data_IF_813602146748
#
_entry.id   IF_813602146748
#
_cell.length_a   1.000
_cell.length_b   1.000
_cell.length_c   1.000
_cell.angle_alpha   90.00
_cell.angle_beta   90.00
_cell.angle_gamma   90.00
#
_symmetry.space_group_name_H-M   'P 1'
#
loop_
_entity.id
_entity.type
_entity.pdbx_description
1 polymer ?
#
# COMPACT_ATOMS: atom_id res chain seq x y z
N UNK A 1 -2.33 -9.02 -40.03
CA UNK A 1 -3.23 -10.01 -39.80
C UNK A 1 -3.91 -9.46 -38.77
N UNK A 2 -5.03 -9.13 -39.15
CA UNK A 2 -6.32 -8.94 -38.34
C UNK A 2 -6.62 -9.43 -37.03
N UNK A 3 -6.81 -8.98 -35.93
CA UNK A 3 -7.17 -9.66 -34.52
C UNK A 3 -8.85 -9.31 -34.13
N UNK A 4 -9.34 -10.62 -33.80
CA UNK A 4 -10.68 -10.89 -33.70
C UNK A 4 -10.68 -10.41 -32.82
N UNK A 5 -11.50 -9.54 -31.91
CA UNK A 5 -11.86 -9.48 -30.71
C UNK A 5 -13.10 -10.08 -30.47
N UNK A 6 -13.06 -11.09 -29.23
CA UNK A 6 -14.27 -12.08 -28.96
C UNK A 6 -14.95 -11.26 -27.65
N UNK A 7 -16.25 -10.59 -27.76
CA UNK A 7 -16.79 -9.97 -26.76
C UNK A 7 -17.43 -10.71 -26.08
N UNK A 8 -17.21 -11.28 -24.93
CA UNK A 8 -18.22 -11.92 -23.93
C UNK A 8 -19.71 -11.35 -23.52
N UNK A 9 -20.26 -11.22 -23.64
CA UNK A 9 -21.80 -10.79 -22.71
C UNK A 9 -21.86 -11.31 -22.29
N UNK A 10 -22.18 -11.08 -20.78
CA UNK A 10 -22.62 -12.39 -19.73
C UNK A 10 -24.62 -11.68 -19.60
N UNK A 11 -25.36 -12.66 -20.02
CA UNK A 11 -26.48 -12.26 -19.80
C UNK A 11 -27.20 -12.41 -18.11
N UNK A 12 -27.64 -11.59 -16.83
CA UNK A 12 -27.99 -12.25 -15.94
C UNK A 12 -29.58 -12.60 -16.20
N UNK A 13 -30.09 -13.78 -15.73
CA UNK A 13 -31.24 -13.89 -15.13
C UNK A 13 -31.44 -13.78 -14.19
N UNK A 14 -32.69 -12.61 -13.78
CA UNK A 14 -33.30 -12.76 -12.93
C UNK A 14 -34.98 -14.18 -12.87
N UNK A 15 -34.75 -14.44 -11.66
CA UNK A 15 -35.80 -15.03 -10.77
C UNK A 15 -36.34 -14.45 -9.74
N UNK A 16 -37.76 -14.36 -9.86
CA UNK A 16 -38.63 -13.61 -9.17
C UNK A 16 -38.84 -15.34 -8.05
N UNK A 17 -39.23 -14.38 -6.81
CA UNK A 17 -39.53 -15.49 -6.05
C UNK A 17 -41.12 -14.26 -4.90
N UNK A 18 -42.00 -14.69 -5.28
CA UNK A 18 -43.67 -14.17 -4.23
C UNK A 18 -43.36 -14.65 -3.56
N UNK A 19 -44.01 -14.17 -2.03
CA UNK A 19 -44.31 -14.77 -0.93
C UNK A 19 -45.36 -13.74 -0.25
N UNK A 20 -46.25 -13.77 0.13
CA UNK A 20 -47.41 -12.45 0.86
C UNK A 20 -47.45 -12.82 2.50
N UNK A 21 -47.21 -11.62 2.99
CA UNK A 21 -47.76 -11.59 4.56
C UNK A 21 -49.26 -11.91 5.00
N UNK A 22 -49.44 -12.79 5.84
CA UNK A 22 -50.59 -11.82 6.80
C UNK A 22 -50.90 -12.43 8.62
N UNK A 23 -51.14 -12.56 9.19
CA UNK A 23 -52.36 -12.70 10.09
C UNK A 23 -52.16 -12.85 11.34
N UNK A 24 -52.00 -12.26 12.50
CA UNK A 24 -52.72 -12.23 13.55
C UNK A 24 -52.83 -13.31 15.04
N UNK A 25 -52.87 -12.49 15.85
CA UNK A 25 -53.46 -12.56 17.60
C UNK A 25 -53.92 -13.89 18.32
N UNK A 26 -53.59 -14.31 19.37
CA UNK A 26 -54.56 -14.28 20.30
C UNK A 26 -53.55 -14.43 21.72
N UNK A 27 -54.10 -13.40 22.58
CA UNK A 27 -54.13 -13.48 24.04
C UNK A 27 -54.42 -14.89 24.71
N UNK A 28 -54.00 -14.65 25.52
CA UNK A 28 -54.26 -14.96 27.20
C UNK A 28 -53.89 -14.96 28.60
N UNK A 29 -54.01 -14.67 29.22
CA UNK A 29 -54.84 -14.64 30.94
C UNK A 29 -53.08 -14.90 31.68
N UNK A 30 -53.16 -13.54 32.74
CA UNK A 30 -51.97 -14.12 34.24
C UNK A 30 -53.11 -14.82 35.13
N UNK A 31 -52.39 -14.70 36.37
CA UNK A 31 -52.82 -14.81 37.81
C UNK A 31 -53.26 -16.77 38.34
N UNK A 32 -53.54 -17.15 39.70
CA UNK A 32 -52.47 -16.31 40.96
C UNK A 32 -52.56 -17.09 41.99
N UNK A 33 -51.79 -16.46 42.56
CA UNK A 33 -51.47 -16.83 44.24
C UNK A 33 -50.69 -18.27 44.79
N UNK A 34 -49.39 -18.37 45.60
CA UNK A 34 -49.70 -17.53 47.03
C UNK A 34 -48.55 -17.47 47.82
N UNK A 35 -48.09 -17.05 49.00
CA UNK A 35 -47.60 -16.66 49.42
C UNK A 35 -46.72 -17.30 50.29
N UNK A 36 -45.56 -17.80 51.02
CA UNK A 36 -45.11 -17.43 52.25
C UNK A 36 -43.26 -17.67 52.61
N UNK A 37 -42.83 -17.26 53.43
CA UNK A 37 -41.65 -16.99 53.48
C UNK A 37 -40.97 -18.16 54.96
N UNK A 38 -39.49 -18.49 54.54
CA UNK A 38 -39.02 -18.75 55.76
C UNK A 38 -37.71 -19.43 55.49
N UNK A 39 -36.63 -18.84 55.65
CA UNK A 39 -34.80 -18.75 55.45
C UNK A 39 -34.47 -19.74 55.99
N UNK A 40 -33.48 -20.16 54.95
CA UNK A 40 -32.77 -20.78 55.65
C UNK A 40 -30.86 -20.79 54.88
N UNK A 41 -30.11 -20.76 54.97
CA UNK A 41 -28.78 -20.46 54.86
C UNK A 41 -28.25 -21.63 53.64
N UNK A 42 -27.51 -20.87 52.86
CA UNK A 42 -26.38 -21.16 51.58
C UNK A 42 -25.44 -20.89 52.24
N UNK A 43 -24.27 -22.28 52.64
CA UNK A 43 -22.79 -22.23 52.57
C UNK A 43 -22.56 -22.45 51.10
N UNK A 44 -21.47 -21.71 50.50
CA UNK A 44 -21.15 -21.62 49.34
C UNK A 44 -20.86 -22.88 48.39
N UNK A 45 -21.13 -22.84 47.11
CA UNK A 45 -19.96 -23.02 46.22
C UNK A 45 -19.72 -21.93 45.08
N UNK A 46 -18.62 -21.46 44.86
CA UNK A 46 -17.90 -20.51 44.08
C UNK A 46 -17.90 -21.06 42.48
N UNK A 47 -18.68 -19.74 41.77
CA UNK A 47 -18.77 -20.80 40.47
C UNK A 47 -17.59 -19.14 39.82
N UNK A 48 -17.16 -19.14 39.19
CA UNK A 48 -16.00 -18.64 38.22
C UNK A 48 -16.53 -18.63 37.00
N UNK A 49 -17.23 -17.37 36.83
CA UNK A 49 -17.72 -17.12 35.51
C UNK A 49 -17.51 -15.25 35.31
N UNK A 50 -16.41 -14.93 35.71
CA UNK A 50 -16.40 -13.57 35.14
C UNK A 50 -14.71 -13.68 34.47
N UNK A 51 -14.02 -14.54 34.45
CA UNK A 51 -12.81 -14.31 33.85
C UNK A 51 -12.36 -14.73 32.29
N UNK A 52 -13.11 -15.38 31.80
CA UNK A 52 -13.33 -15.54 30.31
C UNK A 52 -13.14 -14.14 29.48
N UNK A 53 -14.23 -13.49 29.70
CA UNK A 53 -14.37 -12.06 29.03
C UNK A 53 -13.66 -11.10 28.98
N UNK A 54 -12.61 -11.67 29.99
CA UNK A 54 -11.73 -10.18 30.52
C UNK A 54 -10.37 -10.69 29.66
N UNK A 55 -10.31 -11.95 29.63
CA UNK A 55 -8.96 -12.26 28.64
C UNK A 55 -9.11 -12.29 27.26
N UNK A 56 -10.55 -12.95 26.70
CA UNK A 56 -10.71 -12.58 25.62
C UNK A 56 -11.02 -11.43 24.76
N UNK A 57 -11.13 -10.47 25.49
CA UNK A 57 -10.80 -8.59 24.96
C UNK A 57 -9.69 -8.15 24.88
N UNK A 58 -8.55 -8.81 26.24
CA UNK A 58 -7.47 -8.51 25.95
C UNK A 58 -6.35 -8.76 25.01
N UNK A 59 -7.02 -10.34 24.55
CA UNK A 59 -6.51 -10.76 23.35
C UNK A 59 -6.81 -10.56 21.77
N UNK A 60 -8.24 -10.08 21.48
CA UNK A 60 -8.72 -9.46 20.38
C UNK A 60 -8.05 -7.77 20.30
N UNK A 61 -7.99 -7.02 21.70
CA UNK A 61 -7.66 -5.63 21.29
C UNK A 61 -6.04 -5.40 21.10
N UNK A 62 -4.86 -6.64 21.81
CA UNK A 62 -3.59 -6.84 21.62
C UNK A 62 -3.40 -7.53 19.90
N UNK A 63 -4.34 -8.22 19.26
CA UNK A 63 -4.54 -9.27 17.39
C UNK A 63 -4.63 -7.52 16.99
N UNK A 64 -5.74 -6.80 16.70
CA UNK A 64 -6.14 -6.05 16.59
C UNK A 64 -4.81 -4.88 16.31
N UNK A 65 -4.27 -4.61 17.10
CA UNK A 65 -3.04 -3.92 17.59
C UNK A 65 -1.65 -4.55 16.59
N UNK A 66 -1.73 -5.41 16.73
CA UNK A 66 -0.64 -6.38 15.71
C UNK A 66 -0.67 -5.94 14.15
N UNK A 67 -1.84 -6.28 14.01
CA UNK A 67 -2.01 -6.71 12.59
C UNK A 67 -2.33 -5.04 12.11
N UNK A 68 -2.54 -3.92 12.60
CA UNK A 68 -2.42 -2.31 12.43
C UNK A 68 -1.25 -2.15 12.43
N UNK A 69 -0.14 -2.79 13.49
CA UNK A 69 0.97 -2.31 13.07
C UNK A 69 2.13 -2.80 12.10
N UNK A 70 1.38 -4.28 11.83
CA UNK A 70 2.11 -4.73 10.81
C UNK A 70 1.62 -4.51 9.34
N UNK A 71 0.55 -3.87 9.61
CA UNK A 71 -0.08 -3.54 8.25
C UNK A 71 1.02 -1.87 7.87
N UNK A 72 0.93 -0.83 8.70
CA UNK A 72 1.77 -0.04 8.57
C UNK A 72 3.41 0.28 8.51
N UNK A 73 3.71 -1.14 8.83
CA UNK A 73 5.18 -1.95 8.63
C UNK A 73 5.49 -2.34 7.35
N UNK A 74 4.45 -3.06 6.43
CA UNK A 74 4.09 -3.01 4.92
C UNK A 74 4.02 -1.68 4.54
N UNK A 75 3.33 -1.21 4.70
CA UNK A 75 3.09 0.48 4.24
C UNK A 75 4.34 0.95 4.01
N UNK A 76 4.89 1.31 5.12
CA UNK A 76 6.71 2.02 5.07
C UNK A 76 7.40 0.98 4.03
N UNK A 77 7.50 0.00 4.05
CA UNK A 77 8.58 -1.35 3.35
C UNK A 77 7.99 -0.80 1.72
N UNK A 78 6.67 -0.81 1.52
CA UNK A 78 6.42 -0.12 0.22
C UNK A 78 6.73 0.95 -0.45
N UNK A 79 6.70 2.17 1.04
CA UNK A 79 7.40 3.43 0.44
C UNK A 79 8.62 3.50 0.48
N UNK A 80 9.50 2.50 1.28
CA UNK A 80 10.65 2.53 1.10
C UNK A 80 11.75 1.53 0.02
N UNK A 81 10.66 1.22 -0.97
CA UNK A 81 10.90 0.62 -2.13
C UNK A 81 10.68 1.99 -3.31
N UNK A 82 9.64 2.64 -3.31
CA UNK A 82 9.08 3.56 -4.23
C UNK A 82 10.66 4.55 -4.56
N UNK A 83 11.26 4.85 -2.60
CA UNK A 83 12.26 5.98 -2.36
C UNK A 83 13.70 5.47 -3.31
N UNK A 84 13.52 3.89 -2.88
CA UNK A 84 14.63 3.30 -3.21
C UNK A 84 15.04 3.08 -5.15
N UNK A 85 13.77 2.97 -5.67
CA UNK A 85 13.25 2.81 -6.92
C UNK A 85 14.20 4.72 -7.68
N UNK A 86 13.42 5.97 -6.99
CA UNK A 86 13.86 6.91 -7.29
C UNK A 86 15.25 7.24 -7.31
N UNK A 87 15.78 6.42 -6.18
CA UNK A 87 17.15 6.77 -5.68
C UNK A 87 18.45 5.63 -7.19
N UNK A 88 18.00 4.60 -7.07
CA UNK A 88 18.97 4.05 -7.80
C UNK A 88 18.73 3.14 -8.74
N UNK A 89 16.94 3.62 -9.40
CA UNK A 89 16.71 3.30 -10.65
C UNK A 89 16.30 3.94 -11.52
N UNK A 90 16.25 5.43 -10.93
CA UNK A 90 15.47 6.45 -11.89
C UNK A 90 13.79 6.46 -12.20
N UNK A 91 13.54 5.40 -11.35
CA UNK A 91 11.96 5.36 -11.72
C UNK A 91 11.45 5.76 -10.44
N UNK A 92 9.98 5.75 -11.11
CA UNK A 92 8.42 5.97 -10.34
C UNK A 92 8.03 4.58 -10.02
N UNK A 93 6.78 4.61 -9.13
CA UNK A 93 5.81 3.44 -9.48
C UNK A 93 5.09 3.12 -10.86
N UNK A 94 5.45 2.07 -11.38
CA UNK A 94 5.37 1.36 -13.06
C UNK A 94 6.24 1.33 -13.79
N UNK A 95 7.54 1.53 -13.27
CA UNK A 95 8.76 2.03 -14.02
C UNK A 95 8.59 3.38 -15.48
N UNK A 96 7.71 3.82 -14.74
CA UNK A 96 7.38 5.65 -15.48
C UNK A 96 9.42 5.93 -15.15
N UNK A 97 9.66 6.70 -15.88
CA UNK A 97 11.48 7.00 -15.64
C UNK A 97 11.59 8.28 -15.11
N UNK A 98 11.84 8.71 -13.95
CA UNK A 98 12.28 10.36 -13.47
C UNK A 98 12.63 11.26 -14.10
N UNK A 99 13.75 10.44 -15.36
CA UNK A 99 14.68 11.00 -16.10
C UNK A 99 13.83 11.91 -17.71
N UNK A 100 13.38 12.81 -17.42
CA UNK A 100 12.99 13.50 -18.68
C UNK A 100 14.52 14.13 -18.97
N UNK A 101 15.47 13.66 -19.95
CA UNK A 101 16.55 14.08 -20.17
C UNK A 101 17.17 15.04 -19.33
N UNK A 102 18.21 14.94 -18.39
CA UNK A 102 19.00 15.84 -17.53
C UNK A 102 18.30 15.86 -16.02
N UNK A 103 17.53 15.89 -15.92
CA UNK A 103 17.02 15.36 -14.87
C UNK A 103 17.98 15.14 -13.65
N UNK A 104 18.13 16.18 -12.55
CA UNK A 104 18.88 15.98 -11.75
C UNK A 104 17.89 15.50 -10.23
N UNK A 105 18.14 14.10 -10.07
CA UNK A 105 16.94 13.75 -9.14
C UNK A 105 17.43 13.73 -7.67
N UNK A 106 19.16 14.08 -7.60
CA UNK A 106 19.17 14.22 -6.17
C UNK A 106 19.05 15.28 -5.14
N UNK A 107 18.06 16.61 -5.92
CA UNK A 107 17.44 17.43 -5.16
C UNK A 107 16.17 16.66 -4.49
N UNK A 108 15.73 15.34 -4.70
CA UNK A 108 14.40 15.19 -4.58
C UNK A 108 13.80 15.14 -3.02
N UNK A 109 12.97 15.42 -2.47
CA UNK A 109 12.27 15.05 -1.08
C UNK A 109 11.68 14.00 -0.72
N UNK A 110 11.26 14.24 0.03
CA UNK A 110 10.32 13.16 0.44
C UNK A 110 9.67 13.33 1.88
N UNK A 111 7.89 12.97 2.14
CA UNK A 111 7.96 13.04 3.52
C UNK A 111 6.79 12.04 3.88
N UNK A 112 6.60 11.15 4.88
CA UNK A 112 5.42 10.25 5.31
C UNK A 112 4.58 11.18 5.84
N UNK A 113 3.62 11.56 5.65
CA UNK A 113 2.56 12.50 6.39
C UNK A 113 1.15 12.40 5.76
N UNK A 114 0.12 12.36 6.77
CA UNK A 114 -1.30 12.40 6.40
C UNK A 114 -1.95 13.98 6.10
N UNK A 115 -1.50 13.80 5.16
CA UNK A 115 -1.48 14.99 4.02
C UNK A 115 -3.43 15.52 4.03
N UNK A 116 -3.84 14.00 4.14
CA UNK A 116 -5.44 15.08 3.42
C UNK A 116 -6.83 14.67 4.99
N UNK A 117 -5.57 14.35 6.20
CA UNK A 117 -6.74 13.75 6.80
C UNK A 117 -7.48 12.47 7.16
N UNK A 118 -6.97 11.47 6.55
CA UNK A 118 -8.35 10.61 6.69
C UNK A 118 -7.53 9.79 7.89
N UNK A 119 -6.55 10.10 8.32
CA UNK A 119 -6.18 9.36 9.66
C UNK A 119 -4.76 8.29 9.35
N UNK A 120 -4.68 8.10 7.98
CA UNK A 120 -2.98 7.15 7.31
C UNK A 120 -2.14 8.25 6.88
N UNK A 121 -1.28 7.79 6.77
CA UNK A 121 -0.05 8.42 6.07
C UNK A 121 0.35 8.20 4.91
N UNK A 122 0.77 9.25 3.81
CA UNK A 122 0.73 8.84 2.50
C UNK A 122 2.12 9.14 2.44
N UNK A 123 2.95 8.79 1.08
CA UNK A 123 4.15 8.83 0.76
C UNK A 123 4.16 10.23 -0.11
N UNK A 124 4.36 11.58 0.11
CA UNK A 124 4.83 12.71 -0.42
C UNK A 124 6.21 13.03 -1.16
N UNK A 125 5.91 12.84 -2.63
CA UNK A 125 7.31 12.68 -3.15
C UNK A 125 7.72 13.92 -4.26
N UNK A 126 8.82 14.79 -3.92
CA UNK A 126 9.25 16.14 -4.71
C UNK A 126 10.25 15.73 -5.73
N UNK A 127 10.14 15.84 -6.86
CA UNK A 127 11.42 15.52 -7.98
C UNK A 127 11.71 17.08 -8.39
N UNK A 128 13.18 17.23 -8.68
CA UNK A 128 13.66 18.79 -9.07
C UNK A 128 13.87 18.78 -10.28
N UNK A 129 13.73 19.12 -11.51
CA UNK A 129 14.34 18.97 -12.61
C UNK A 129 15.60 19.77 -12.72
N UNK A 130 15.42 20.95 -12.09
CA UNK A 130 16.25 22.24 -11.91
C UNK A 130 16.59 23.20 -10.71
N UNK A 131 17.24 24.32 -10.46
CA UNK A 131 17.60 24.72 -8.98
C UNK A 131 16.79 25.80 -8.87
N UNK A 132 15.46 26.22 -9.80
CA UNK A 132 14.04 26.92 -10.11
C UNK A 132 13.38 26.85 -9.66
N UNK A 133 13.17 24.87 -8.69
CA UNK A 133 12.15 24.23 -8.68
C UNK A 133 11.00 24.13 -9.63
N UNK A 134 11.47 24.06 -10.47
CA UNK A 134 11.03 22.87 -12.12
C UNK A 134 11.11 21.72 -11.68
N UNK A 135 9.64 20.90 -11.56
CA UNK A 135 9.51 19.56 -11.12
C UNK A 135 8.27 18.84 -10.88
N UNK A 136 7.85 17.95 -10.63
CA UNK A 136 7.01 16.99 -9.97
C UNK A 136 6.50 16.65 -8.65
N UNK A 137 5.76 17.35 -8.03
CA UNK A 137 5.14 16.55 -6.73
C UNK A 137 4.05 15.64 -6.93
N UNK A 138 4.06 14.25 -6.27
CA UNK A 138 3.22 13.30 -6.27
C UNK A 138 2.93 12.87 -4.74
N UNK A 139 1.57 12.66 -4.54
CA UNK A 139 0.89 12.14 -3.51
C UNK A 139 0.91 10.00 -3.62
N UNK A 140 1.23 9.69 -2.78
CA UNK A 140 0.57 8.23 -3.13
C UNK A 140 0.02 7.52 -1.73
N UNK A 141 -0.82 7.19 -1.95
CA UNK A 141 -1.36 6.07 -0.57
C UNK A 141 -1.27 4.17 -1.66
N UNK A 142 -0.87 4.04 -0.19
CA UNK A 142 -0.91 2.18 -0.97
C UNK A 142 -1.47 1.62 0.74
N UNK A 143 -2.71 0.89 0.71
CA UNK A 143 -3.45 0.22 1.34
C UNK A 143 -3.18 -1.23 1.00
N UNK A 144 -2.14 -1.91 2.61
CA UNK A 144 -1.12 -3.03 2.62
C UNK A 144 -2.27 -4.52 2.77
N UNK A 145 -3.44 -4.11 2.87
CA UNK A 145 -4.57 -5.19 2.92
C UNK A 145 -5.19 -5.43 2.07
N UNK A 146 -4.91 -5.02 1.21
CA UNK A 146 -5.92 -5.04 -0.29
C UNK A 146 -4.56 -5.05 -1.25
N UNK A 147 -3.43 -4.45 -0.97
CA UNK A 147 -2.41 -4.34 -1.92
C UNK A 147 -2.86 -2.57 -3.00
N UNK A 148 -3.67 -2.14 -2.71
CA UNK A 148 -4.11 -0.79 -3.45
C UNK A 148 -3.10 0.27 -3.27
N UNK A 149 -2.92 0.87 -4.87
CA UNK A 149 -1.62 1.61 -4.96
C UNK A 149 -3.07 2.75 -5.43
N UNK A 150 -2.64 3.62 -5.21
CA UNK A 150 -2.83 4.95 -5.72
C UNK A 150 -1.85 6.60 -5.43
N UNK A 151 -2.06 6.81 -6.90
CA UNK A 151 -1.41 8.26 -6.88
C UNK A 151 -2.60 9.03 -6.64
N UNK A 152 -2.51 10.15 -6.03
CA UNK A 152 -3.95 10.72 -5.24
C UNK A 152 -3.57 12.31 -5.90
N UNK A 153 -2.41 12.46 -6.34
CA UNK A 153 -1.93 13.92 -6.82
C UNK A 153 -1.08 13.86 -7.67
N UNK A 154 -1.09 14.18 -8.69
CA UNK A 154 0.58 14.92 -9.79
C UNK A 154 0.23 16.39 -10.10
N UNK A 155 0.87 16.86 -9.50
CA UNK A 155 1.51 18.46 -9.23
C UNK A 155 2.41 18.86 -9.69
N UNK A 156 2.90 20.40 -9.62
CA UNK A 156 4.08 21.21 -9.83
C UNK A 156 4.33 20.84 -8.38
N UNK A 157 5.72 21.29 -7.60
CA UNK A 157 6.20 21.02 -6.80
C UNK A 157 5.85 22.34 -5.59
N UNK A 158 4.95 23.19 -6.00
CA UNK A 158 4.95 24.28 -5.09
C UNK A 158 3.52 24.27 -3.61
N UNK A 159 3.43 23.41 -3.28
CA UNK A 159 2.52 22.81 -2.79
C UNK A 159 2.40 23.16 -1.13
N UNK A 160 1.54 24.44 -1.06
CA UNK A 160 1.17 24.35 0.65
C UNK A 160 -0.01 23.58 0.86
N UNK A 161 0.11 22.80 2.13
CA UNK A 161 -0.46 22.02 2.75
C UNK A 161 -1.72 22.99 4.00
N UNK A 162 -2.27 22.34 4.16
CA UNK A 162 -3.63 23.38 5.30
C UNK A 162 -4.12 21.93 6.24
N UNK A 163 -4.71 22.50 7.36
CA UNK A 163 -4.63 20.79 8.77
C UNK A 163 -6.04 20.19 8.33
N UNK A 164 -6.77 21.17 7.30
CA UNK A 164 -8.06 20.41 7.09
C UNK A 164 -7.90 19.81 5.76
N UNK A 165 -6.47 19.44 5.22
CA UNK A 165 -6.97 18.73 3.93
C UNK A 165 -6.97 18.99 2.20
N UNK A 166 -6.81 20.49 2.86
CA UNK A 166 -6.83 21.51 1.66
C UNK A 166 -5.16 21.66 0.72
N UNK A 167 -5.27 21.85 -0.35
CA UNK A 167 -4.03 21.91 -0.87
C UNK A 167 -3.96 22.96 -2.07
N UNK A 168 -3.15 24.13 -1.92
CA UNK A 168 -2.84 25.15 -2.81
C UNK A 168 -1.63 24.97 -3.85
N UNK A 169 -1.57 24.46 -4.96
CA UNK A 169 -0.36 24.19 -5.67
C UNK A 169 -0.18 25.63 -6.28
N UNK A 170 1.19 26.32 -6.26
CA UNK A 170 1.91 27.52 -7.79
C UNK A 170 2.21 27.10 -8.76
N UNK A 171 1.62 27.67 -9.68
CA UNK A 171 2.02 27.45 -11.40
C UNK A 171 3.47 27.42 -10.81
N UNK A 172 3.87 26.71 -12.26
CA UNK A 172 5.48 27.02 -12.27
C UNK A 172 5.91 28.47 -12.85
N UNK A 173 4.90 29.04 -13.69
CA UNK A 173 5.22 30.02 -14.18
C UNK A 173 4.02 31.27 -14.25
N UNK A 174 4.28 32.34 -14.04
CA UNK A 174 3.42 33.38 -14.08
C UNK A 174 2.92 33.96 -15.34
N UNK A 175 2.02 33.10 -15.58
CA UNK A 175 1.49 33.69 -17.19
C UNK A 175 0.28 34.43 -17.01
N UNK A 176 0.11 35.30 -16.05
CA UNK A 176 -1.22 36.22 -15.36
C UNK A 176 -0.54 37.80 -15.50
N UNK A 177 -1.38 38.79 -16.00
CA UNK A 177 -1.25 40.35 -15.62
C UNK A 177 -1.04 40.94 -14.65
N UNK A 178 -0.58 40.33 -13.52
CA UNK A 178 -0.33 40.24 -11.95
C UNK A 178 0.36 39.99 -11.22
N UNK A 179 1.32 40.18 -10.40
CA UNK A 179 1.77 39.69 -9.09
C UNK A 179 1.41 39.24 -7.64
N UNK A 180 0.47 40.29 -7.40
CA UNK A 180 -0.16 40.44 -5.87
C UNK A 180 -0.34 38.57 -5.65
N UNK A 181 -1.07 38.13 -6.36
CA UNK A 181 -0.98 36.82 -6.33
C UNK A 181 -0.68 35.80 -7.62
N UNK A 182 0.60 34.94 -7.20
CA UNK A 182 1.30 34.11 -7.69
C UNK A 182 -0.25 32.81 -8.38
N UNK A 183 -0.18 32.75 -9.80
CA UNK A 183 -1.49 32.03 -10.00
C UNK A 183 -1.00 30.41 -9.44
N UNK A 184 -2.15 30.35 -8.64
CA UNK A 184 -2.37 28.76 -7.94
C UNK A 184 -3.64 28.17 -8.59
N UNK A 185 -3.49 26.63 -8.25
CA UNK A 185 -4.90 25.47 -8.43
C UNK A 185 -4.77 25.32 -6.44
N UNK A 186 -6.29 24.89 -6.62
CA UNK A 186 -6.97 24.57 -5.27
C UNK A 186 -7.24 23.16 -5.66
N UNK A 187 -6.99 22.16 -4.56
CA UNK A 187 -7.00 20.92 -4.32
C UNK A 187 -7.93 20.59 -2.92
N UNK A 188 -9.26 19.67 -3.01
CA UNK A 188 -9.34 19.36 -2.00
C UNK A 188 -9.39 17.46 -1.87
N UNK A 189 -9.12 16.68 -1.08
CA UNK A 189 -9.43 15.32 -1.50
C UNK A 189 -11.09 14.72 -1.07
N UNK A 190 -10.99 13.95 -2.37
CA UNK A 190 -12.28 13.22 -2.52
C UNK A 190 -12.23 11.90 -2.16
N UNK A 191 -12.33 11.80 -0.72
CA UNK A 191 -12.41 10.39 -0.31
C UNK A 191 -13.42 9.41 -1.05
N UNK A 192 -14.14 9.20 -1.41
CA UNK A 192 -14.85 8.40 -2.61
C UNK A 192 -14.19 8.24 -3.65
N UNK A 193 -13.20 8.51 -4.43
CA UNK A 193 -12.25 8.60 -5.50
C UNK A 193 -10.82 8.07 -4.74
N UNK A 194 -10.40 8.52 -3.68
CA UNK A 194 -9.57 8.07 -3.14
C UNK A 194 -8.46 9.13 -3.75
N UNK A 195 -8.74 10.48 -4.32
CA UNK A 195 -7.78 11.53 -5.30
C UNK A 195 -8.39 12.77 -4.44
N UNK A 196 -6.67 13.82 -5.14
CA UNK A 196 -6.97 15.19 -5.08
C UNK A 196 -7.72 15.71 -5.67
N UNK A 197 -8.81 16.47 -5.85
CA UNK A 197 -9.78 16.98 -7.08
C UNK A 197 -9.61 18.66 -7.15
N UNK A 198 -9.02 19.08 -8.62
CA UNK A 198 -9.10 20.41 -8.59
C UNK A 198 -10.58 20.94 -8.41
N UNK A 199 -10.71 22.26 -7.44
CA UNK A 199 -11.42 22.86 -7.25
C UNK A 199 -11.60 24.24 -8.28
N UNK A 200 -10.55 24.36 -8.38
CA UNK A 200 -9.98 26.36 -9.15
C UNK A 200 -8.88 26.44 -9.05
N UNK A 201 -8.89 27.32 -10.11
CA UNK A 201 -7.50 28.26 -10.17
C UNK A 201 -7.64 29.80 -9.80
N UNK A 202 -6.09 30.66 -9.34
CA UNK A 202 -6.84 32.14 -9.66
C UNK A 202 -5.66 32.51 -10.04
N UNK A 203 -5.71 33.62 -10.98
CA UNK A 203 -4.74 34.54 -11.51
C UNK A 203 -5.29 36.00 -11.75
N UNK A 204 -4.19 37.51 -11.27
CA UNK A 204 -4.09 38.41 -11.65
C UNK A 204 -4.10 39.29 -12.95
N UNK A 205 -4.84 40.27 -13.07
CA UNK A 205 -4.27 41.35 -13.73
C UNK A 205 -3.90 42.71 -12.67
N UNK A 206 -2.75 43.53 -12.90
CA UNK A 206 -2.21 44.32 -12.44
C UNK A 206 -2.51 45.86 -13.23
N UNK A 207 -3.12 46.60 -12.93
CA UNK A 207 -3.07 48.05 -14.07
C UNK A 207 -1.83 49.15 -13.84
N UNK A 208 -0.51 48.61 -12.66
CA UNK A 208 0.56 49.10 -12.43
C UNK A 208 1.32 48.59 -13.28
N UNK A 209 1.07 47.04 -13.43
CA UNK A 209 2.16 45.81 -14.13
C UNK A 209 1.98 45.99 -15.59
N UNK A 210 0.26 45.96 -16.25
CA UNK A 210 0.20 45.59 -16.94
C UNK A 210 -0.96 46.74 -17.70
N UNK A 211 -0.85 47.97 -18.04
CA UNK A 211 -1.83 48.62 -18.89
C UNK A 211 -3.34 48.02 -19.67
N UNK A 212 -2.62 47.21 -20.43
CA UNK A 212 -3.21 46.53 -21.62
C UNK A 212 -3.06 44.87 -21.67
N UNK A 213 -3.99 43.96 -21.79
CA UNK A 213 -3.34 42.23 -21.68
C UNK A 213 -3.10 42.26 -23.23
N UNK A 214 -2.38 41.14 -23.65
CA UNK A 214 -1.85 40.03 -24.74
C UNK A 214 -2.48 40.78 -25.32
N UNK A 215 -3.74 41.22 -25.92
CA UNK A 215 -4.37 41.53 -27.38
C UNK A 215 -4.00 43.16 -27.36
N UNK A 216 -4.06 43.83 -26.66
CA UNK A 216 -4.01 45.00 -26.63
C UNK A 216 -4.70 45.94 -26.04
N UNK A 217 -5.91 45.06 -25.50
CA UNK A 217 -7.08 45.87 -24.69
C UNK A 217 -6.99 46.15 -23.54
N UNK A 218 -7.33 47.59 -23.02
CA UNK A 218 -6.56 48.03 -21.81
C UNK A 218 -7.73 47.86 -20.62
N UNK A 219 -7.05 47.37 -19.28
CA UNK A 219 -7.11 47.32 -18.17
C UNK A 219 -8.21 48.09 -17.76
N UNK A 220 -9.86 47.50 -17.64
CA UNK A 220 -11.11 47.32 -17.44
C UNK A 220 -11.16 48.49 -16.15
N UNK A 221 -10.90 49.85 -16.33
CA UNK A 221 -11.33 50.63 -15.01
C UNK A 221 -13.01 50.25 -14.77
N UNK A 222 -13.92 49.98 -15.29
CA UNK A 222 -15.57 50.55 -15.03
C UNK A 222 -15.36 48.49 -14.08
N UNK A 223 -14.95 47.52 -13.77
CA UNK A 223 -14.84 46.33 -13.55
C UNK A 223 -14.12 46.14 -11.89
N UNK A 224 -12.71 46.94 -11.53
CA UNK A 224 -12.31 47.72 -10.87
C UNK A 224 -13.50 47.82 -9.48
N UNK A 225 -14.14 47.39 -8.87
CA UNK A 225 -15.24 48.10 -7.80
C UNK A 225 -14.10 48.49 -6.70
N UNK A 226 -13.28 47.87 -6.19
CA UNK A 226 -12.60 48.49 -5.20
C UNK A 226 -11.39 49.73 -5.64
N UNK A 227 -10.81 50.05 -6.86
CA UNK A 227 -10.27 50.78 -6.94
C UNK A 227 -8.64 50.58 -6.75
N UNK A 228 -8.53 49.44 -6.31
CA UNK A 228 -6.91 49.02 -5.88
C UNK A 228 -5.85 48.77 -7.19
N UNK A 229 -6.76 48.70 -8.74
CA UNK A 229 -5.90 48.20 -9.42
C UNK A 229 -5.97 46.92 -10.00
N UNK A 230 -6.38 45.94 -9.28
CA UNK A 230 -5.86 44.96 -9.21
C UNK A 230 -7.20 44.11 -9.41
N UNK A 231 -7.27 43.33 -10.50
CA UNK A 231 -8.41 42.14 -11.07
C UNK A 231 -8.36 40.93 -10.85
N UNK A 232 -8.82 39.80 -10.14
CA UNK A 232 -8.66 38.38 -9.97
C UNK A 232 -9.69 38.23 -10.61
N UNK A 233 -8.53 36.84 -11.25
CA UNK A 233 -9.32 35.72 -12.41
C UNK A 233 -9.58 34.78 -11.70
N UNK A 234 -10.99 34.22 -11.71
CA UNK A 234 -11.29 32.85 -10.76
C UNK A 234 -12.04 32.13 -11.49
N UNK A 235 -11.52 30.74 -11.71
CA UNK A 235 -11.78 29.78 -12.64
C UNK A 235 -12.20 28.45 -12.19
N UNK A 236 -12.98 28.10 -12.03
CA UNK A 236 -13.71 26.68 -11.22
C UNK A 236 -13.44 25.36 -11.94
N UNK A 237 -13.08 24.33 -11.62
CA UNK A 237 -12.95 23.21 -11.98
C UNK A 237 -13.26 22.58 -13.74
N UNK A 238 -14.71 23.47 -13.56
CA UNK A 238 -14.72 23.17 -15.15
C UNK A 238 -14.85 24.25 -16.30
N UNK A 239 -13.39 25.18 -15.75
CA UNK A 239 -12.88 26.16 -16.82
C UNK A 239 -13.49 27.69 -16.78
N UNK A 240 -14.80 27.80 -15.91
CA UNK A 240 -15.84 28.45 -16.14
C UNK A 240 -15.24 29.66 -15.17
N UNK A 241 -15.29 31.02 -15.52
CA UNK A 241 -14.81 32.23 -14.89
C UNK A 241 -14.38 33.26 -14.82
N UNK A 242 -13.35 32.34 -15.67
CA UNK A 242 -12.09 33.20 -16.58
C UNK A 242 -11.94 34.62 -17.34
N UNK A 243 -13.15 34.57 -17.65
CA UNK A 243 -13.87 36.41 -18.37
C UNK A 243 -14.58 37.25 -17.58
N UNK A 244 -14.44 37.01 -16.42
CA UNK A 244 -14.98 37.75 -15.23
C UNK A 244 -14.53 37.96 -14.20
N UNK A 245 -13.94 39.52 -14.24
CA UNK A 245 -12.93 39.89 -12.89
C UNK A 245 -13.50 40.00 -12.56
N UNK A 246 -12.86 39.86 -10.57
CA UNK A 246 -13.37 40.24 -8.98
C UNK A 246 -12.61 40.68 -8.90
N UNK A 247 -13.40 41.40 -7.25
CA UNK A 247 -12.60 42.15 -6.62
C UNK A 247 -11.54 41.38 -5.44
N UNK A 248 -10.77 42.26 -4.35
CA UNK A 248 -10.21 41.40 -4.03
C UNK A 248 -11.25 40.47 -2.74
N UNK A 249 -12.39 40.91 -1.94
CA UNK A 249 -13.10 40.56 -1.37
C UNK A 249 -13.59 39.20 -1.79
N UNK A 250 -14.11 39.11 -3.16
CA UNK A 250 -14.88 38.11 -3.91
C UNK A 250 -13.63 36.53 -3.94
N UNK A 251 -12.61 37.44 -4.56
CA UNK A 251 -11.58 36.35 -4.09
C UNK A 251 -11.13 36.14 -2.72
N UNK A 252 -10.65 36.61 -1.63
CA UNK A 252 -10.92 36.53 -0.60
C UNK A 252 -12.33 35.22 -0.09
N UNK A 253 -13.33 36.00 -0.36
CA UNK A 253 -14.34 34.98 0.06
C UNK A 253 -14.29 33.59 -0.74
N UNK A 254 -13.72 33.41 -2.05
CA UNK A 254 -13.87 32.07 -3.01
C UNK A 254 -12.48 31.27 -2.30
N UNK A 255 -11.66 31.55 -2.01
CA UNK A 255 -10.64 31.15 -1.31
C UNK A 255 -10.78 30.42 0.39
N UNK A 256 -11.45 31.71 0.96
CA UNK A 256 -12.40 30.64 2.21
C UNK A 256 -13.50 29.87 2.09
N UNK A 257 -13.76 29.65 0.96
CA UNK A 257 -14.73 28.01 0.84
C UNK A 257 -14.31 27.36 0.94
N UNK A 258 -12.38 26.80 0.57
CA UNK A 258 -11.65 25.78 0.98
C UNK A 258 -10.95 25.54 2.05
N UNK A 259 -10.72 27.08 2.42
CA UNK A 259 -9.60 26.64 3.96
C UNK A 259 -9.82 27.01 5.08
N UNK A 260 -11.33 28.29 4.89
CA UNK A 260 -11.32 28.03 6.16
C UNK A 260 -10.84 29.22 7.35
N UNK A 261 -10.49 28.27 8.71
CA UNK A 261 -9.73 29.10 9.52
C UNK A 261 -8.70 28.01 9.75
N UNK A 262 -8.58 27.19 8.83
CA UNK A 262 -7.45 25.83 8.77
C UNK A 262 -6.31 26.88 8.75
N UNK A 263 -4.91 26.30 9.32
CA UNK A 263 -3.72 26.48 9.02
C UNK A 263 -2.73 26.04 8.67
N UNK A 264 -1.98 26.45 7.83
CA UNK A 264 -1.14 26.05 7.06
C UNK A 264 -0.08 25.02 7.91
N UNK A 265 0.52 23.99 7.46
CA UNK A 265 0.96 23.00 7.68
C UNK A 265 2.43 22.93 7.11
N UNK A 266 3.58 22.70 8.06
CA UNK A 266 5.15 22.37 7.57
C UNK A 266 4.91 20.97 7.58
N UNK A 267 5.69 20.81 6.48
CA UNK A 267 5.43 19.43 6.00
C UNK A 267 7.03 18.74 6.32
N UNK A 268 7.33 17.97 7.17
CA UNK A 268 8.89 17.30 7.61
C UNK A 268 9.63 16.89 6.65
N UNK A 269 9.79 17.50 5.27
CA UNK A 269 10.73 17.06 4.22
C UNK A 269 12.12 16.46 4.70
N UNK A 270 12.62 15.10 3.90
CA UNK A 270 13.63 14.56 4.04
C UNK A 270 14.44 14.61 2.43
N UNK A 271 15.66 14.24 2.51
CA UNK A 271 16.14 13.63 1.21
C UNK A 271 15.86 12.78 0.78
N UNK A 272 15.89 12.11 -0.76
CA UNK A 272 15.95 10.62 -1.10
C UNK A 272 16.94 10.33 -0.74
N UNK A 273 17.62 9.52 0.25
CA UNK A 273 18.77 9.15 0.14
C UNK A 273 18.40 8.24 1.05
N UNK A 274 19.14 7.07 1.07
CA UNK A 274 18.92 5.74 2.09
C UNK A 274 19.39 5.60 3.67
N UNK A 275 19.88 6.85 4.15
CA UNK A 275 19.92 6.87 5.81
C UNK A 275 18.66 7.17 6.16
N UNK A 276 17.68 8.01 5.45
CA UNK A 276 16.28 8.33 5.84
C UNK A 276 15.40 7.35 5.61
N UNK A 277 15.17 6.35 4.97
CA UNK A 277 14.33 5.47 4.22
C UNK A 277 14.44 3.78 5.01
N UNK A 278 15.93 3.63 5.22
CA UNK A 278 16.56 2.06 5.27
C UNK A 278 16.07 1.74 6.46
N UNK A 279 15.52 2.29 7.16
CA UNK A 279 14.79 1.39 8.22
C UNK A 279 13.33 1.14 7.95
N UNK A 280 12.50 1.22 6.85
CA UNK A 280 11.50 0.95 6.70
C UNK A 280 10.85 0.00 6.30
N UNK A 281 12.35 -1.16 5.89
CA UNK A 281 11.88 -2.21 5.45
C UNK A 281 12.21 -3.47 6.79
N UNK A 282 13.08 -2.75 7.36
CA UNK A 282 13.63 -3.61 8.11
C UNK A 282 11.81 -3.66 9.57
N UNK A 283 11.76 -3.37 10.00
CA UNK A 283 10.64 -2.97 11.00
C UNK A 283 9.29 -4.53 10.44
N UNK A 284 9.01 -4.14 8.68
CA UNK A 284 8.52 -5.41 8.12
C UNK A 284 8.78 -6.69 8.34
N UNK A 285 10.26 -6.56 7.89
CA UNK A 285 11.06 -8.37 7.79
C UNK A 285 10.71 -8.42 9.75
N UNK A 286 11.03 -7.98 10.62
CA UNK A 286 10.95 -8.41 11.84
C UNK A 286 9.92 -8.68 12.12
N UNK A 287 8.69 -8.14 12.21
CA UNK A 287 6.96 -8.68 12.42
C UNK A 287 6.98 -9.57 11.48
N UNK A 288 6.95 -10.20 10.61
CA UNK A 288 7.23 -11.12 9.45
C UNK A 288 7.97 -12.19 9.80
N UNK A 289 8.87 -12.04 10.20
CA UNK A 289 9.95 -13.39 10.96
C UNK A 289 9.14 -13.63 12.35
N UNK A 290 8.56 -13.02 13.42
CA UNK A 290 7.46 -13.32 14.65
C UNK A 290 6.54 -14.00 13.84
N UNK A 291 5.65 -13.41 13.16
CA UNK A 291 4.26 -14.27 12.36
C UNK A 291 5.26 -15.36 12.28
N UNK A 292 5.97 -15.35 11.37
CA UNK A 292 6.55 -16.82 10.77
C UNK A 292 7.20 -17.99 11.63
N UNK A 293 7.38 -17.81 12.72
CA UNK A 293 7.71 -18.65 13.85
C UNK A 293 6.53 -18.94 14.67
N UNK A 294 5.72 -17.96 15.23
CA UNK A 294 4.28 -18.03 15.54
C UNK A 294 3.52 -19.16 15.07
N UNK A 295 3.48 -19.56 13.37
CA UNK A 295 2.85 -20.28 13.14
C UNK A 295 3.29 -21.50 12.89
N UNK A 296 4.84 -21.37 11.94
CA UNK A 296 5.81 -22.41 12.15
C UNK A 296 6.11 -23.42 13.22
N UNK A 297 5.37 -23.06 14.22
CA UNK A 297 5.37 -23.89 15.70
C UNK A 297 4.11 -25.34 15.52
N UNK A 298 3.05 -25.04 14.81
CA UNK A 298 2.66 -25.92 14.11
C UNK A 298 2.55 -26.83 13.09
N UNK A 299 3.50 -26.33 12.19
CA UNK A 299 4.03 -27.06 10.94
C UNK A 299 4.66 -28.11 11.39
N UNK A 300 5.17 -28.74 9.80
CA UNK A 300 5.91 -29.95 10.50
C UNK A 300 7.62 -29.72 10.20
N UNK A 301 8.53 -30.70 9.93
CA UNK A 301 9.45 -29.96 9.91
C UNK A 301 9.64 -29.19 8.71
N UNK A 302 9.55 -27.57 9.13
CA UNK A 302 9.37 -26.79 8.22
C UNK A 302 11.11 -26.31 7.44
N UNK A 303 11.51 -26.21 6.32
CA UNK A 303 12.65 -25.85 5.50
C UNK A 303 12.84 -24.62 5.26
N UNK A 304 11.93 -24.10 4.70
CA UNK A 304 11.63 -22.20 4.53
C UNK A 304 12.01 -21.89 5.82
N UNK A 305 11.90 -21.97 7.45
CA UNK A 305 12.56 -22.01 8.26
C UNK A 305 13.80 -21.57 8.30
N UNK A 306 14.46 -22.67 8.03
CA UNK A 306 15.62 -22.33 8.02
C UNK A 306 16.35 -21.98 6.77
N UNK A 307 16.12 -21.98 5.82
CA UNK A 307 16.89 -21.51 5.22
C UNK A 307 16.07 -19.38 5.50
N UNK A 308 15.41 -19.26 5.94
CA UNK A 308 14.95 -17.78 5.75
C UNK A 308 15.49 -17.11 7.26
N UNK A 309 15.73 -18.00 8.03
CA UNK A 309 16.57 -17.08 9.36
C UNK A 309 18.28 -17.77 8.85
N UNK A 310 18.24 -18.19 8.14
CA UNK A 310 19.93 -18.02 7.43
C UNK A 310 20.17 -16.72 7.27
N UNK A 311 21.25 -16.18 8.28
CA UNK A 311 21.99 -14.75 7.65
C UNK A 311 23.15 -15.02 6.81
N UNK A 312 23.74 -16.42 6.50
CA UNK A 312 24.47 -17.12 5.42
C UNK A 312 24.04 -18.40 4.48
N UNK A 313 23.20 -17.76 3.19
CA UNK A 313 22.73 -18.55 2.66
C UNK A 313 22.93 -19.98 2.44
N UNK A 314 24.87 -19.75 2.39
CA UNK A 314 25.36 -21.07 1.62
C UNK A 314 25.63 -22.59 2.56
N UNK A 315 25.42 -21.88 3.89
CA UNK A 315 25.76 -22.86 4.45
C UNK A 315 24.35 -23.86 5.23
N UNK A 316 23.39 -22.98 5.06
CA UNK A 316 22.03 -23.15 5.66
C UNK A 316 21.38 -24.29 4.24
N UNK A 317 21.40 -23.74 3.08
CA UNK A 317 21.09 -24.77 2.42
C UNK A 317 21.83 -26.62 2.14
N UNK A 318 22.92 -26.54 2.53
CA UNK A 318 23.79 -27.68 2.86
C UNK A 318 23.30 -28.11 4.55
N UNK A 319 22.47 -27.51 5.12
CA UNK A 319 21.69 -28.08 6.68
C UNK A 319 20.22 -28.47 5.96
N UNK A 320 19.91 -27.42 5.05
CA UNK A 320 18.69 -28.33 4.06
C UNK A 320 18.91 -29.95 4.06
N UNK A 321 19.79 -29.94 2.96
CA UNK A 321 20.20 -30.96 2.36
C UNK A 321 20.30 -31.84 3.41
N UNK A 322 21.26 -31.64 4.28
CA UNK A 322 22.09 -32.90 4.90
C UNK A 322 20.73 -33.14 5.83
N UNK A 323 19.44 -32.44 6.47
CA UNK A 323 18.59 -33.22 7.43
C UNK A 323 18.11 -33.56 5.96
N UNK A 324 17.41 -33.60 4.92
CA UNK A 324 16.74 -34.55 4.23
C UNK A 324 17.67 -35.83 3.86
N UNK A 325 18.48 -35.64 3.90
CA UNK A 325 19.53 -36.99 3.57
C UNK A 325 19.44 -37.65 4.86
N UNK A 326 19.65 -37.18 6.00
CA UNK A 326 19.99 -37.96 7.30
C UNK A 326 18.87 -38.24 8.22
N UNK A 327 17.50 -37.91 8.01
CA UNK A 327 16.04 -38.10 8.22
C UNK A 327 15.47 -38.35 7.74
N UNK A 328 15.37 -38.49 6.59
CA UNK A 328 14.06 -38.70 5.18
C UNK A 328 15.09 -39.77 4.34
N UNK A 329 16.13 -39.84 4.18
CA UNK A 329 16.65 -40.86 3.19
C UNK A 329 16.60 -40.51 1.37
N UNK A 330 16.71 -38.62 1.34
CA UNK A 330 16.95 -38.14 0.36
C UNK A 330 18.27 -38.39 -0.31
N UNK A 331 18.13 -39.61 -1.54
CA UNK A 331 19.20 -39.44 -1.93
C UNK A 331 20.16 -37.73 -3.00
N UNK A 332 21.26 -37.47 -1.99
CA UNK A 332 21.38 -35.92 -2.85
C UNK A 332 22.43 -36.27 -3.82
N UNK A 333 22.11 -35.92 -5.25
CA UNK A 333 23.15 -35.94 -5.90
C UNK A 333 23.62 -34.47 -6.57
N UNK A 334 24.95 -34.29 -6.69
CA UNK A 334 25.84 -33.03 -7.55
C UNK A 334 25.79 -33.26 -8.77
N UNK A 335 25.99 -32.14 -9.49
CA UNK A 335 26.19 -32.29 -11.16
C UNK A 335 26.79 -30.87 -11.34
N UNK A 336 27.92 -31.06 -12.27
CA UNK A 336 28.10 -29.57 -12.78
C UNK A 336 27.49 -29.72 -14.13
N UNK A 337 26.22 -28.87 -14.07
CA UNK A 337 25.69 -27.76 -15.53
C UNK A 337 26.80 -27.18 -15.89
N UNK A 338 27.11 -27.39 -16.50
CA UNK A 338 27.40 -25.80 -17.95
C UNK A 338 28.40 -25.09 -17.10
N UNK A 339 29.91 -25.41 -16.80
CA UNK A 339 30.96 -24.76 -16.62
C UNK A 339 31.04 -23.49 -15.54
N UNK A 340 29.79 -23.25 -15.26
CA UNK A 340 29.84 -22.52 -13.94
C UNK A 340 28.29 -22.51 -12.95
N UNK A 341 27.75 -23.59 -13.18
CA UNK A 341 26.31 -23.73 -12.39
C UNK A 341 26.51 -24.99 -11.71
N UNK A 342 26.57 -25.30 -10.29
CA UNK A 342 27.10 -26.20 -9.63
C UNK A 342 25.15 -26.35 -9.05
N UNK A 343 24.64 -27.80 -9.24
CA UNK A 343 22.96 -28.02 -9.02
C UNK A 343 23.32 -29.13 -8.41
N UNK A 344 22.48 -28.94 -6.89
CA UNK A 344 22.26 -30.50 -6.32
C UNK A 344 20.57 -30.34 -6.31
N UNK A 345 20.78 -31.91 -6.48
CA UNK A 345 19.34 -32.60 -6.75
C UNK A 345 19.09 -33.87 -5.56
N UNK A 346 18.44 -33.45 -5.23
CA UNK A 346 17.60 -34.76 -3.97
C UNK A 346 16.47 -35.98 -5.14
N UNK A 347 16.89 -37.06 -4.30
CA UNK A 347 15.09 -37.74 -5.31
C UNK A 347 14.87 -38.95 -3.92
N UNK A 348 13.65 -38.53 -3.98
CA UNK A 348 13.24 -39.96 -3.09
C UNK A 348 12.94 -41.29 -3.77
N UNK A 349 12.93 -42.47 -3.91
CA UNK A 349 12.00 -43.83 -4.61
C UNK A 349 12.38 -43.53 -6.05
N UNK A 350 13.16 -42.78 -6.16
CA UNK A 350 13.89 -42.27 -7.94
C UNK A 350 12.65 -41.18 -8.60
N UNK A 351 11.49 -40.62 -7.19
CA UNK A 351 11.19 -38.95 -7.66
C UNK A 351 12.63 -37.96 -7.23
N UNK A 352 12.24 -37.00 -8.28
CA UNK A 352 13.23 -35.74 -7.46
C UNK A 352 11.83 -35.22 -7.03
N UNK A 353 12.67 -34.67 -5.70
CA UNK A 353 11.78 -33.78 -4.44
C UNK A 353 12.29 -32.85 -4.33
N UNK A 354 13.86 -32.75 -4.69
CA UNK A 354 14.32 -31.27 -3.75
C UNK A 354 15.57 -31.10 -5.19
N UNK A 355 16.07 -29.29 -5.50
CA UNK A 355 16.95 -28.94 -6.45
C UNK A 355 17.21 -27.44 -5.60
N UNK A 356 18.59 -27.29 -5.52
CA UNK A 356 19.23 -26.08 -4.87
C UNK A 356 20.65 -25.76 -5.64
N UNK A 357 20.50 -24.50 -6.14
CA UNK A 357 21.63 -23.97 -6.96
C UNK A 357 22.83 -23.58 -6.01
N UNK A 358 24.13 -23.83 -6.53
CA UNK A 358 25.37 -23.95 -5.47
C UNK A 358 25.83 -22.12 -5.67
N UNK A 359 25.54 -21.69 -6.62
CA UNK A 359 26.57 -20.53 -7.39
C UNK A 359 25.18 -19.26 -7.07
N UNK A 360 25.47 -18.12 -6.61
CA UNK A 360 24.60 -16.71 -6.56
C UNK A 360 23.65 -17.01 -5.04
N UNK A 361 22.87 -15.92 -4.73
CA UNK A 361 21.90 -16.26 -3.48
C UNK A 361 20.88 -17.63 -3.77
N UNK A 362 21.15 -18.21 -2.44
CA UNK A 362 20.43 -19.83 -2.84
C UNK A 362 19.33 -19.82 -2.88
N UNK A 363 18.64 -20.40 -4.31
CA UNK A 363 16.98 -20.89 -3.77
C UNK A 363 17.08 -21.82 -3.97
N UNK A 364 15.82 -22.89 -3.44
CA UNK A 364 15.31 -23.86 -3.25
C UNK A 364 14.12 -24.67 -4.32
N UNK A 365 14.16 -25.52 -4.92
CA UNK A 365 12.54 -25.83 -5.08
C UNK A 365 12.49 -27.16 -4.24
N UNK A 366 11.36 -27.02 -3.51
CA UNK A 366 10.59 -28.73 -2.86
C UNK A 366 9.67 -29.06 -4.22
N UNK A 367 9.85 -30.31 -4.61
CA UNK A 367 8.59 -30.77 -5.88
C UNK A 367 8.47 -31.83 -5.65
N UNK A 368 7.54 -32.14 -6.43
CA UNK A 368 6.89 -33.74 -7.12
C UNK A 368 6.07 -34.68 -5.88
N UNK A 369 6.36 -34.48 -5.13
CA UNK A 369 5.43 -35.31 -3.69
C UNK A 369 6.12 -34.63 -2.08
N UNK A 370 5.05 -34.97 -1.56
CA UNK A 370 5.05 -34.48 0.22
C UNK A 370 6.16 -35.51 0.63
N UNK A 371 7.22 -34.89 1.30
CA UNK A 371 8.44 -35.92 1.82
C UNK A 371 8.03 -36.05 3.56
N UNK A 372 7.20 -37.08 3.83
CA UNK A 372 6.57 -37.39 5.68
C UNK A 372 5.86 -36.11 5.90
N UNK A 373 6.60 -34.99 7.06
CA UNK A 373 6.32 -34.11 7.89
C UNK A 373 6.77 -32.83 7.22
N UNK A 374 7.81 -32.93 6.12
CA UNK A 374 8.43 -31.70 5.24
C UNK A 374 7.29 -30.86 5.41
N UNK A 375 7.55 -29.29 5.38
CA UNK A 375 7.03 -28.21 4.58
C UNK A 375 7.94 -27.39 4.39
N UNK A 376 7.29 -26.39 3.46
CA UNK A 376 7.95 -25.16 3.08
C UNK A 376 7.37 -24.06 3.23
N UNK A 377 6.99 -23.47 4.00
CA UNK A 377 6.17 -21.97 4.82
C UNK A 377 4.75 -22.62 5.51
N UNK A 378 4.54 -23.98 5.90
CA UNK A 378 4.02 -24.75 5.95
C UNK A 378 3.16 -25.43 4.48
N UNK A 379 3.40 -24.97 3.43
CA UNK A 379 3.02 -25.55 1.96
C UNK A 379 3.83 -27.11 1.66
N UNK A 380 3.23 -27.46 0.74
CA UNK A 380 3.83 -28.99 0.56
C UNK A 380 3.44 -29.24 -1.14
N UNK A 381 4.37 -30.15 -1.78
CA UNK A 381 3.43 -30.68 -3.12
C UNK A 381 2.50 -31.80 -3.08
N UNK A 382 0.95 -31.48 -3.60
CA UNK A 382 0.38 -32.37 -3.78
C UNK A 382 -0.87 -31.75 -2.91
N UNK A 383 -0.37 -30.35 -2.08
CA UNK A 383 -1.36 -29.49 -1.72
C UNK A 383 -2.16 -29.01 -2.59
N UNK A 384 -3.55 -28.48 -1.88
CA UNK A 384 -4.43 -27.68 -2.71
C UNK A 384 -4.07 -26.40 -2.85
N UNK A 385 -4.11 -25.39 -4.22
CA UNK A 385 -3.52 -24.61 -4.58
C UNK A 385 -4.32 -23.61 -3.68
N UNK A 386 -6.04 -23.18 -3.43
CA UNK A 386 -5.86 -22.38 -2.59
C UNK A 386 -5.75 -22.28 -1.14
N UNK A 387 -5.45 -23.53 -0.67
CA UNK A 387 -5.10 -23.87 0.70
C UNK A 387 -4.11 -23.22 0.85
N UNK A 388 -2.57 -23.41 0.04
CA UNK A 388 -1.33 -23.16 -0.27
C UNK A 388 -1.32 -21.48 -0.12
N UNK A 389 -1.88 -20.93 -1.05
CA UNK A 389 -2.22 -19.17 -0.60
C UNK A 389 -3.00 -18.79 0.15
N UNK A 390 -3.81 -19.29 0.57
CA UNK A 390 -4.49 -18.90 2.31
C UNK A 390 -2.82 -19.10 3.56
N UNK A 391 -2.62 -20.20 3.50
CA UNK A 391 -1.15 -20.45 4.28
C UNK A 391 -0.12 -19.27 4.31
N UNK A 392 -0.11 -19.20 2.77
CA UNK A 392 0.83 -17.83 2.78
C UNK A 392 0.54 -16.88 3.16
N UNK A 393 -0.46 -15.82 2.43
CA UNK A 393 -1.24 -14.87 3.26
C UNK A 393 -1.10 -14.82 4.64
N UNK A 394 -1.46 -16.06 5.35
CA UNK A 394 -1.76 -16.27 6.84
C UNK A 394 -0.18 -16.01 7.80
N UNK A 395 0.61 -15.88 6.87
CA UNK A 395 2.25 -15.99 7.30
C UNK A 395 2.60 -14.75 6.99
N UNK A 396 2.53 -13.66 6.15
CA UNK A 396 2.17 -12.16 5.88
C UNK A 396 2.97 -11.92 4.50
N UNK A 397 2.91 -13.49 3.57
CA UNK A 397 3.38 -13.23 2.25
C UNK A 397 2.07 -12.08 1.53
N UNK A 398 2.60 -11.99 0.36
CA UNK A 398 1.53 -10.99 -0.57
C UNK A 398 1.83 -11.46 -1.83
N UNK A 399 0.70 -11.33 -2.80
CA UNK A 399 0.93 -12.00 -4.10
C UNK A 399 1.44 -10.35 -4.58
N UNK A 400 2.45 -10.76 -5.76
CA UNK A 400 2.80 -9.51 -6.59
C UNK A 400 3.37 -10.36 -8.27
N UNK A 401 2.66 -9.38 -8.78
CA UNK A 401 2.69 -10.40 -10.29
C UNK A 401 2.95 -11.80 -10.35
N UNK A 402 3.71 -11.87 -9.97
CA UNK A 402 4.42 -13.97 -10.18
C UNK A 402 4.60 -14.31 -9.33
N UNK A 403 4.95 -13.70 -7.96
CA UNK A 403 5.49 -14.52 -6.83
C UNK A 403 4.68 -13.95 -5.51
N UNK A 404 4.83 -14.77 -4.68
CA UNK A 404 4.66 -13.99 -2.97
C UNK A 404 5.61 -13.72 -2.43
N UNK A 405 5.57 -12.34 -2.02
CA UNK A 405 6.68 -11.65 -1.56
C UNK A 405 6.85 -11.61 -0.09
N UNK A 406 7.43 -11.60 0.56
CA UNK A 406 7.46 -10.65 2.12
C UNK A 406 7.49 -8.67 1.76
N UNK A 407 7.84 -8.22 0.85
CA UNK A 407 8.43 -7.13 0.24
C UNK A 407 9.65 -7.67 -0.78
N UNK A 408 10.05 -6.33 -1.18
CA UNK A 408 10.63 -6.10 -2.19
C UNK A 408 11.86 -5.70 -2.06
N UNK A 409 12.22 -5.35 -1.13
CA UNK A 409 13.71 -4.65 -1.48
C UNK A 409 14.52 -6.08 -0.62
N UNK A 410 16.22 -5.45 -0.99
CA UNK A 410 17.00 -6.44 -0.19
C UNK A 410 16.73 -6.85 1.23
N UNK A 411 16.76 -7.96 1.47
CA UNK A 411 15.78 -8.96 3.08
C UNK A 411 14.69 -9.48 2.74
N UNK A 412 13.98 -9.21 2.31
CA UNK A 412 12.80 -9.96 1.68
C UNK A 412 13.11 -11.21 0.68
N UNK A 413 12.01 -12.15 0.65
CA UNK A 413 12.02 -13.75 0.45
C UNK A 413 10.46 -13.37 -0.67
N UNK A 414 10.63 -14.20 -1.63
CA UNK A 414 9.66 -14.65 -2.56
C UNK A 414 9.62 -16.26 -2.41
N UNK A 415 8.42 -16.30 -2.86
CA UNK A 415 7.55 -17.76 -3.00
C UNK A 415 7.24 -17.84 -4.40
N UNK A 416 7.43 -18.72 -5.26
CA UNK A 416 6.29 -19.12 -6.55
C UNK A 416 6.06 -20.41 -6.54
N UNK A 417 5.27 -20.67 -7.06
CA UNK A 417 4.48 -22.31 -6.94
C UNK A 417 3.93 -22.62 -8.67
N UNK A 418 4.15 -24.03 -8.56
CA UNK A 418 3.92 -23.85 -9.91
C UNK A 418 2.59 -25.27 -9.76
N UNK A 419 2.03 -25.09 -10.27
CA UNK A 419 0.37 -25.63 -9.95
C UNK A 419 -0.13 -26.37 -11.07
N UNK A 420 -0.59 -27.56 -11.08
CA UNK A 420 -1.57 -28.49 -12.01
C UNK A 420 -2.83 -29.33 -11.56
N UNK A 421 -3.76 -28.72 -11.98
CA UNK A 421 -5.39 -29.19 -11.82
C UNK A 421 -5.34 -28.50 -10.73
N UNK A 422 -4.76 -27.61 -10.08
CA UNK A 422 -5.21 -26.53 -8.67
C UNK A 422 -4.55 -27.18 -7.51
N UNK A 423 -3.73 -28.69 -7.92
CA UNK A 423 -2.72 -28.96 -6.85
C UNK A 423 -1.56 -28.29 -7.03
N UNK A 424 -0.38 -28.39 -5.98
CA UNK A 424 0.63 -27.56 -6.32
C UNK A 424 1.67 -28.54 -6.18
N UNK A 425 2.50 -28.32 -7.08
CA UNK A 425 3.50 -29.47 -7.75
C UNK A 425 4.77 -28.97 -7.80
N UNK A 426 5.47 -27.76 -7.37
CA UNK A 426 6.72 -26.79 -7.00
C UNK A 426 6.42 -26.03 -6.42
N UNK A 427 7.73 -25.42 -5.47
CA UNK A 427 7.86 -24.53 -5.06
C UNK A 427 8.85 -23.65 -4.64
N UNK A 428 9.35 -22.94 -5.36
CA UNK A 428 10.66 -22.42 -5.09
C UNK A 428 10.36 -21.18 -3.94
N UNK A 429 11.72 -21.38 -3.19
CA UNK A 429 11.73 -20.20 -2.35
C UNK A 429 13.32 -19.70 -2.73
N UNK A 430 13.35 -18.17 -2.38
CA UNK A 430 14.30 -17.52 -2.89
C UNK A 430 14.49 -16.26 -2.36
N UNK A 431 15.93 -15.76 -2.46
CA UNK A 431 15.57 -14.35 -1.60
C UNK A 431 16.03 -13.14 -2.60
N UNK A 432 15.05 -12.14 -2.49
CA UNK A 432 15.05 -10.77 -3.25
C UNK A 432 16.28 -9.81 -3.02
N UNK A 433 16.95 -9.70 -4.69
CA UNK A 433 18.26 -9.13 -4.39
C UNK A 433 17.42 -7.46 -5.57
N UNK A 434 18.11 -6.39 -4.85
CA UNK A 434 18.12 -4.89 -4.97
C UNK A 434 19.30 -4.76 -5.81
N UNK A 435 19.37 -4.59 -7.64
CA UNK A 435 20.64 -4.46 -8.17
C UNK A 435 20.80 -3.29 -8.17
#
# INVERSE_FOLDING_TARGET
MRRYYVLWIMCICLLTGCGKDVGQTSETSMADTTIDVLEMQQEGEDTQEADATSEEATTEDTQAQWQEEFAQARRMDYYGRILWGVQNAHALPGGESVDSEGADVSNSKYAIYDIDRDGQDELLLYFLFDEYMNGTARVYDFDPNTGTFITELTEAPQITSYDNGTLTVKLQSNQSLGETVWPFHVYTYDGMTGVYTLRGSVETWEKSLAAEDWEGTPFPDDQDADGDGVLYYITDSQGNGSDTPKTKEDYEAWLNTFIGDAAEVEIPWLDVAEENYGSYYNKNKEMFMQRYREKSANYGKDIALQYIEAEDSDAEVENIESLLQDSYGVQMNSEESSGYTFLVTGAMDGVEVYTSGKEGPISFCYEGKKIADVTTCGIYPGMDEDEAKRILEDIGFYWDEYEYVTGKMDGNYYISLETEDGIVQRIWVGYIFTY
#
